data_IF_684426086153
#
_entry.id   IF_684426086153
#
_cell.length_a   1.000
_cell.length_b   1.000
_cell.length_c   1.000
_cell.angle_alpha   90.00
_cell.angle_beta   90.00
_cell.angle_gamma   90.00
#
_symmetry.space_group_name_H-M   'P 1'
#
loop_
_entity.id
_entity.type
_entity.pdbx_description
1 polymer ?
#
# COMPACT_ATOMS: atom_id res chain seq x y z
N UNK A 1 -20.36 -20.07 9.44
CA UNK A 1 -20.25 -20.28 11.08
C UNK A 1 -18.64 -19.80 11.04
N UNK A 2 -18.00 -18.68 11.02
CA UNK A 2 -16.96 -18.38 11.64
C UNK A 2 -16.48 -18.61 12.77
N UNK A 3 -15.74 -19.03 13.14
CA UNK A 3 -15.37 -19.11 14.62
C UNK A 3 -14.10 -18.53 14.98
N UNK A 4 -14.17 -17.95 16.08
CA UNK A 4 -13.32 -17.00 16.57
C UNK A 4 -12.22 -17.37 16.94
N UNK A 5 -11.05 -17.21 16.73
CA UNK A 5 -9.78 -17.09 17.74
C UNK A 5 -9.41 -16.69 19.12
N UNK A 6 -9.31 -17.31 20.01
CA UNK A 6 -8.99 -16.94 21.21
C UNK A 6 -7.57 -16.10 21.27
N UNK A 7 -8.14 -14.91 21.74
CA UNK A 7 -6.91 -13.96 22.48
C UNK A 7 -5.95 -14.77 23.28
N UNK A 8 -4.77 -14.74 23.00
CA UNK A 8 -3.84 -14.92 24.17
C UNK A 8 -3.07 -13.84 24.99
N UNK A 9 -3.36 -13.43 25.83
CA UNK A 9 -2.96 -12.81 26.76
C UNK A 9 -0.98 -12.67 27.14
N UNK A 10 -0.44 -11.86 26.61
CA UNK A 10 0.65 -11.46 27.03
C UNK A 10 0.36 -10.18 28.00
N UNK A 11 0.98 -10.19 29.25
CA UNK A 11 1.69 -9.04 30.30
C UNK A 11 2.53 -8.54 29.82
N UNK A 12 2.78 -6.94 29.14
CA UNK A 12 3.45 -6.02 29.32
C UNK A 12 4.06 -5.37 31.04
N UNK A 13 4.82 -5.24 31.30
CA UNK A 13 5.09 -4.39 32.59
C UNK A 13 4.98 -2.66 32.68
N UNK A 14 4.12 -2.08 33.20
CA UNK A 14 3.58 -0.56 33.10
C UNK A 14 4.96 0.11 33.23
N UNK A 15 5.89 0.66 32.92
CA UNK A 15 6.24 2.14 33.19
C UNK A 15 5.60 3.46 33.80
N UNK A 16 5.71 3.72 34.92
CA UNK A 16 5.02 4.99 34.85
C UNK A 16 5.86 6.18 34.82
N UNK A 17 5.35 6.50 33.72
CA UNK A 17 6.46 8.03 33.52
C UNK A 17 5.61 9.32 32.63
N UNK A 18 5.93 10.71 34.29
CA UNK A 18 5.44 11.86 33.40
C UNK A 18 4.91 12.21 32.13
N UNK A 19 3.45 12.75 32.02
CA UNK A 19 2.61 13.11 30.99
C UNK A 19 3.17 14.71 30.05
N UNK A 20 4.01 14.38 29.27
CA UNK A 20 4.08 15.66 28.60
C UNK A 20 3.20 15.02 27.40
N UNK A 21 2.63 15.33 26.48
CA UNK A 21 1.59 15.51 24.95
C UNK A 21 2.50 16.17 24.61
N UNK A 22 3.09 15.30 24.02
CA UNK A 22 3.90 15.18 22.45
C UNK A 22 3.11 15.48 21.63
N UNK A 23 2.83 16.47 20.50
CA UNK A 23 2.22 16.68 19.32
C UNK A 23 2.13 14.86 18.72
N UNK A 24 1.66 14.24 18.29
CA UNK A 24 1.61 12.92 18.16
C UNK A 24 2.23 13.10 16.94
N UNK A 25 3.00 12.80 16.17
CA UNK A 25 3.45 12.22 14.86
C UNK A 25 2.83 11.86 14.17
N UNK A 26 1.79 12.13 12.51
CA UNK A 26 0.79 12.15 12.02
C UNK A 26 1.02 10.58 11.50
N UNK A 27 2.24 10.29 11.05
CA UNK A 27 2.89 9.37 10.79
C UNK A 27 4.30 8.34 11.44
N UNK A 28 3.93 6.85 11.74
CA UNK A 28 5.00 6.18 12.36
C UNK A 28 6.17 6.18 11.54
N UNK A 29 5.65 5.77 9.92
CA UNK A 29 6.26 5.39 9.01
C UNK A 29 6.15 6.41 7.77
N UNK A 30 6.87 7.54 7.35
CA UNK A 30 6.56 8.10 6.33
C UNK A 30 7.16 8.47 5.07
N UNK A 31 7.52 9.09 3.63
CA UNK A 31 7.84 8.56 2.42
C UNK A 31 8.90 9.53 3.13
N UNK A 32 10.48 9.47 2.78
CA UNK A 32 11.67 10.33 2.46
C UNK A 32 12.03 11.10 0.95
N UNK A 33 10.93 11.70 0.67
CA UNK A 33 11.02 12.67 -0.72
C UNK A 33 12.53 13.32 -0.76
N UNK A 34 13.46 13.56 0.18
CA UNK A 34 14.62 14.61 0.34
C UNK A 34 15.93 13.25 0.32
N UNK A 35 15.63 12.14 0.03
CA UNK A 35 16.80 10.88 0.46
C UNK A 35 17.32 11.21 -1.00
N UNK A 36 18.82 11.21 -0.52
CA UNK A 36 19.35 11.19 -2.14
C UNK A 36 19.59 9.93 -2.70
N UNK A 37 19.44 8.77 -2.21
CA UNK A 37 19.31 7.60 -2.37
C UNK A 37 18.29 7.54 -3.42
N UNK A 38 17.13 7.64 -3.35
CA UNK A 38 15.54 7.54 -3.76
C UNK A 38 15.54 8.13 -5.14
N UNK A 39 16.42 9.52 -5.15
CA UNK A 39 15.78 10.21 -6.34
C UNK A 39 17.18 11.10 -6.82
N UNK A 40 17.62 11.31 -8.40
CA UNK A 40 18.80 12.02 -8.75
C UNK A 40 17.78 13.26 -9.60
N UNK A 41 18.53 14.39 -9.91
CA UNK A 41 18.00 15.21 -10.84
C UNK A 41 18.62 14.84 -11.92
N UNK A 42 17.98 15.37 -13.07
CA UNK A 42 18.15 15.31 -14.38
C UNK A 42 17.44 16.34 -15.06
N UNK A 43 18.46 16.94 -16.02
CA UNK A 43 18.74 17.92 -16.95
C UNK A 43 17.58 17.57 -18.36
N UNK A 44 17.04 18.31 -18.77
CA UNK A 44 15.45 18.07 -19.81
C UNK A 44 15.95 19.31 -20.21
N UNK A 45 14.48 19.47 -21.45
CA UNK A 45 13.82 20.82 -22.20
C UNK A 45 12.67 20.96 -21.62
N UNK A 46 11.85 21.98 -21.39
CA UNK A 46 10.52 21.86 -21.79
C UNK A 46 9.82 21.75 -22.81
N UNK A 47 8.40 22.17 -23.18
CA UNK A 47 7.83 22.35 -24.17
C UNK A 47 8.39 23.85 -25.16
N UNK A 48 8.43 24.58 -24.31
CA UNK A 48 8.68 25.79 -24.98
C UNK A 48 10.79 25.85 -25.21
N UNK A 49 11.43 24.91 -25.82
CA UNK A 49 12.99 24.27 -25.30
C UNK A 49 13.65 24.84 -24.04
N UNK A 50 12.91 25.43 -23.07
CA UNK A 50 14.00 25.83 -22.18
C UNK A 50 14.43 24.77 -21.44
N UNK A 51 15.93 24.72 -20.71
CA UNK A 51 16.61 23.75 -19.71
C UNK A 51 15.91 23.79 -18.49
N UNK A 52 15.34 22.73 -17.83
CA UNK A 52 14.96 22.37 -17.17
C UNK A 52 15.74 21.25 -16.19
N UNK A 53 15.56 21.61 -14.86
CA UNK A 53 15.78 20.23 -14.14
C UNK A 53 14.64 19.82 -13.17
N UNK A 54 14.79 18.35 -13.05
CA UNK A 54 13.95 17.75 -12.49
C UNK A 54 14.49 16.66 -11.67
N UNK A 55 14.02 16.36 -10.78
CA UNK A 55 13.96 15.23 -9.69
C UNK A 55 13.18 13.72 -10.81
N UNK A 56 13.87 12.66 -10.51
CA UNK A 56 13.67 11.36 -11.16
C UNK A 56 13.74 10.40 -10.15
N UNK A 57 13.15 9.70 -9.61
CA UNK A 57 13.05 8.40 -9.05
C UNK A 57 14.50 7.21 -9.62
N UNK A 58 15.28 6.77 -8.72
CA UNK A 58 16.01 5.89 -8.83
C UNK A 58 15.10 4.41 -8.57
N UNK A 59 15.40 3.56 -9.79
CA UNK A 59 15.12 2.55 -9.80
C UNK A 59 16.17 1.51 -9.57
N UNK A 60 15.94 0.26 -8.64
CA UNK A 60 16.96 -0.69 -8.70
C UNK A 60 16.40 -2.14 -8.31
N UNK A 61 17.06 -2.93 -8.76
CA UNK A 61 16.55 -4.70 -8.63
C UNK A 61 17.05 -4.80 -7.14
N UNK A 62 16.02 -5.63 -7.04
CA UNK A 62 16.28 -6.42 -5.05
C UNK A 62 16.40 -7.74 -5.53
N UNK A 63 17.53 -8.92 -5.97
CA UNK A 63 16.60 -10.18 -5.52
C UNK A 63 16.41 -10.56 -4.41
N UNK A 64 15.44 -11.11 -4.01
CA UNK A 64 14.80 -11.96 -2.51
C UNK A 64 15.52 -13.67 -2.86
N UNK A 65 15.93 -14.16 -1.49
CA UNK A 65 15.72 -15.53 -1.21
C UNK A 65 15.13 -16.01 -0.41
N UNK A 66 14.59 -17.12 -0.37
CA UNK A 66 13.74 -17.40 1.19
C UNK A 66 14.85 -18.52 1.27
N UNK A 67 15.33 -18.97 2.38
CA UNK A 67 16.32 -19.61 2.83
C UNK A 67 17.40 -19.71 1.74
N UNK A 68 17.90 -20.72 1.00
CA UNK A 68 18.96 -20.70 0.11
C UNK A 68 18.69 -20.57 -1.69
N UNK A 69 17.10 -20.13 -1.58
CA UNK A 69 16.65 -20.36 -3.12
C UNK A 69 16.22 -18.92 -3.12
N UNK A 70 16.68 -18.52 -4.52
CA UNK A 70 15.97 -17.16 -5.39
C UNK A 70 14.52 -17.58 -5.58
N UNK A 71 13.57 -16.46 -5.23
CA UNK A 71 12.36 -16.43 -5.62
C UNK A 71 11.87 -15.72 -6.33
N UNK A 72 12.90 -14.35 -6.55
CA UNK A 72 12.63 -13.54 -7.56
C UNK A 72 13.02 -12.07 -7.70
N UNK A 73 13.39 -11.47 -8.40
CA UNK A 73 14.05 -10.26 -8.70
C UNK A 73 13.08 -8.94 -9.06
N UNK A 74 12.78 -8.23 -8.29
CA UNK A 74 12.43 -7.30 -8.09
C UNK A 74 12.53 -5.83 -8.45
N UNK A 75 12.18 -4.67 -9.73
CA UNK A 75 12.30 -3.54 -9.81
C UNK A 75 11.91 -2.81 -8.14
N UNK A 76 12.50 -1.59 -7.57
CA UNK A 76 11.86 -1.06 -5.81
C UNK A 76 12.99 0.02 -5.94
N UNK A 77 13.03 1.12 -5.45
CA UNK A 77 13.48 2.02 -5.12
C UNK A 77 14.72 1.82 -3.96
N UNK A 78 14.55 0.74 -3.36
CA UNK A 78 15.53 0.56 -2.93
C UNK A 78 15.42 0.37 -1.27
N UNK A 79 14.09 1.22 -1.07
CA UNK A 79 14.01 1.38 1.03
C UNK A 79 12.94 0.22 1.35
N UNK A 80 13.60 0.35 2.12
CA UNK A 80 12.54 -0.92 3.29
C UNK A 80 12.46 -2.24 2.60
N UNK A 81 13.75 -2.83 2.23
CA UNK A 81 13.96 -4.24 1.69
C UNK A 81 13.80 -5.25 2.32
N UNK A 82 13.91 -5.30 4.02
CA UNK A 82 13.52 -6.13 4.65
C UNK A 82 11.81 -6.53 4.73
N UNK A 83 10.98 -5.23 4.73
CA UNK A 83 9.47 -4.97 4.66
C UNK A 83 9.09 -5.96 3.35
N UNK A 84 9.80 -5.28 2.30
CA UNK A 84 9.57 -5.55 0.88
C UNK A 84 9.61 -7.51 0.68
N UNK A 85 10.66 -7.55 1.22
CA UNK A 85 10.89 -8.97 0.67
C UNK A 85 9.79 -10.22 1.59
N UNK A 86 9.48 -9.58 3.10
CA UNK A 86 8.30 -10.26 4.06
C UNK A 86 7.43 -10.50 3.25
N UNK A 87 6.55 -8.94 2.97
CA UNK A 87 5.26 -8.88 2.49
C UNK A 87 5.38 -9.71 0.98
N UNK A 88 6.31 -9.67 0.36
CA UNK A 88 6.16 -10.59 -1.08
C UNK A 88 5.77 -11.89 -0.66
N UNK A 89 6.76 -12.77 0.39
CA UNK A 89 6.10 -13.78 0.44
C UNK A 89 5.01 -14.35 0.86
N UNK A 90 4.58 -13.39 2.20
CA UNK A 90 3.52 -13.60 2.61
C UNK A 90 2.28 -13.35 1.59
N UNK A 91 2.27 -12.40 1.17
CA UNK A 91 1.29 -12.10 -0.11
C UNK A 91 1.06 -13.07 -1.28
N UNK A 92 2.43 -13.86 -1.47
CA UNK A 92 2.13 -14.94 -2.23
C UNK A 92 2.44 -16.41 -1.65
N UNK A 93 1.61 -16.21 -0.53
CA UNK A 93 1.58 -17.58 0.34
C UNK A 93 2.69 -18.86 0.08
N UNK A 94 3.90 -18.14 0.27
CA UNK A 94 5.27 -18.52 0.41
C UNK A 94 5.93 -18.90 2.06
N UNK A 95 5.30 -18.04 2.82
CA UNK A 95 5.06 -17.76 4.16
C UNK A 95 4.10 -18.69 4.48
N UNK A 96 3.48 -19.86 5.84
CA UNK A 96 2.71 -20.28 6.17
C UNK A 96 2.76 -19.98 7.80
N UNK A 97 1.02 -20.02 8.53
CA UNK A 97 1.11 -19.61 9.71
C UNK A 97 2.31 -20.35 10.70
N UNK A 98 2.57 -20.85 10.64
CA UNK A 98 3.71 -22.28 11.19
C UNK A 98 5.05 -21.82 10.71
N UNK A 99 5.95 -21.03 9.44
CA UNK A 99 6.85 -20.57 9.44
C UNK A 99 7.23 -19.16 10.12
N UNK A 100 8.32 -19.68 11.13
CA UNK A 100 8.81 -18.09 11.91
C UNK A 100 9.94 -18.29 11.45
N UNK A 101 10.48 -16.80 10.99
CA UNK A 101 11.79 -16.36 10.53
C UNK A 101 12.08 -16.01 11.34
N UNK A 102 13.81 -16.07 10.99
CA UNK A 102 14.47 -16.36 11.89
C UNK A 102 15.86 -15.05 11.77
N UNK A 103 16.17 -15.04 11.11
CA UNK A 103 16.61 -13.66 10.24
C UNK A 103 16.37 -13.34 8.71
N UNK A 104 16.83 -12.13 8.50
CA UNK A 104 16.60 -11.06 7.56
C UNK A 104 17.96 -10.38 7.54
N UNK A 105 18.58 -10.88 6.07
CA UNK A 105 19.75 -10.41 5.86
C UNK A 105 20.31 -9.88 4.42
N UNK A 106 19.87 -8.53 4.46
CA UNK A 106 20.26 -7.52 2.94
C UNK A 106 21.69 -7.20 2.91
N UNK A 107 22.35 -7.46 1.76
CA UNK A 107 23.11 -6.96 0.98
C UNK A 107 23.18 -5.74 0.19
N UNK A 108 23.49 -4.81 0.32
CA UNK A 108 23.02 -3.54 -0.42
C UNK A 108 24.08 -2.98 -1.74
N UNK A 109 25.23 -3.85 -1.79
CA UNK A 109 26.30 -4.15 -2.96
C UNK A 109 25.62 -5.10 -3.57
N UNK A 110 25.13 -6.10 -3.59
CA UNK A 110 24.40 -7.38 -3.56
C UNK A 110 23.25 -7.16 -4.45
N UNK A 111 22.56 -5.90 -4.00
CA UNK A 111 20.93 -5.94 -3.91
C UNK A 111 20.24 -6.91 -4.10
N UNK A 112 20.19 -7.69 -2.71
CA UNK A 112 20.19 -9.07 -2.17
C UNK A 112 19.27 -9.02 -1.06
N UNK A 113 18.37 -9.78 -0.54
CA UNK A 113 17.60 -9.88 0.67
C UNK A 113 17.24 -11.90 0.96
N UNK A 114 18.16 -11.69 1.76
CA UNK A 114 17.72 -13.41 2.23
C UNK A 114 16.59 -13.20 3.37
N UNK A 115 15.62 -14.14 3.35
CA UNK A 115 14.66 -14.58 4.26
C UNK A 115 14.98 -15.87 4.62
N UNK A 116 15.56 -16.58 6.29
CA UNK A 116 15.62 -17.32 6.42
C UNK A 116 14.56 -18.16 7.31
N UNK A 117 13.88 -19.25 7.53
CA UNK A 117 12.58 -19.98 8.58
C UNK A 117 13.39 -21.19 9.22
N UNK A 118 12.87 -21.14 10.20
CA UNK A 118 13.23 -22.39 10.92
C UNK A 118 13.20 -24.02 10.32
N UNK A 119 12.26 -23.78 9.19
CA UNK A 119 12.39 -24.63 8.83
C UNK A 119 12.46 -24.47 7.07
N UNK A 120 12.83 -25.86 6.52
CA UNK A 120 11.98 -25.73 4.81
C UNK A 120 10.53 -25.48 4.86
N UNK A 121 10.15 -24.67 3.80
CA UNK A 121 8.79 -24.58 2.98
C UNK A 121 8.42 -25.23 1.84
N UNK A 122 7.52 -25.17 1.36
CA UNK A 122 7.10 -26.17 0.66
C UNK A 122 6.98 -25.58 -0.77
N UNK A 123 7.22 -24.04 -1.12
CA UNK A 123 6.95 -22.85 -1.39
C UNK A 123 7.30 -23.83 -3.02
N UNK A 124 8.49 -24.74 -3.21
CA UNK A 124 9.03 -25.03 -4.82
C UNK A 124 7.69 -25.32 -5.40
N UNK A 125 6.43 -26.64 -4.60
CA UNK A 125 5.57 -26.98 -5.58
C UNK A 125 4.32 -25.85 -6.04
N UNK A 126 4.29 -24.76 -5.12
CA UNK A 126 3.71 -23.70 -5.20
C UNK A 126 4.53 -22.62 -6.64
N UNK A 127 5.39 -22.84 -6.59
CA UNK A 127 6.01 -21.79 -8.16
C UNK A 127 5.51 -22.50 -9.28
N UNK A 128 5.72 -24.41 -9.34
CA UNK A 128 5.06 -24.55 -11.10
C UNK A 128 3.94 -24.18 -11.42
N UNK A 129 3.09 -23.24 -10.35
CA UNK A 129 1.79 -22.97 -10.76
C UNK A 129 1.55 -21.44 -11.35
N UNK A 130 2.50 -21.01 -11.77
CA UNK A 130 2.67 -19.56 -12.01
C UNK A 130 1.69 -18.66 -13.15
N UNK A 131 0.59 -17.92 -12.44
CA UNK A 131 -0.45 -17.23 -13.40
C UNK A 131 0.31 -15.36 -13.47
N UNK A 132 0.19 -15.54 -14.55
CA UNK A 132 0.87 -13.94 -15.23
C UNK A 132 -0.16 -13.24 -14.77
N UNK A 133 0.12 -12.32 -14.31
CA UNK A 133 -1.04 -11.23 -13.85
C UNK A 133 -0.81 -9.38 -14.38
N UNK A 134 -1.58 -9.06 -15.00
CA UNK A 134 -1.59 -7.77 -15.35
C UNK A 134 -1.09 -6.51 -14.47
N UNK A 135 0.63 -6.39 -14.73
CA UNK A 135 1.27 -5.47 -13.93
C UNK A 135 2.16 -5.52 -13.35
N UNK A 136 2.87 -7.42 -13.21
CA UNK A 136 3.57 -7.85 -12.99
C UNK A 136 4.37 -8.75 -13.79
N UNK A 137 5.43 -8.81 -14.28
CA UNK A 137 6.05 -9.67 -14.90
C UNK A 137 6.27 -10.83 -14.21
N UNK A 138 6.18 -11.53 -12.84
CA UNK A 138 6.86 -12.43 -11.95
C UNK A 138 6.25 -13.66 -11.89
N UNK A 139 4.58 -13.53 -12.21
CA UNK A 139 3.66 -14.52 -12.22
C UNK A 139 3.12 -14.69 -10.56
N UNK A 140 1.86 -15.29 -10.72
CA UNK A 140 1.74 -15.00 -8.83
C UNK A 140 1.04 -16.65 -9.24
N UNK A 141 1.26 -17.14 -7.62
CA UNK A 141 0.79 -18.32 -7.47
C UNK A 141 -1.15 -18.12 -7.29
N UNK A 142 -1.61 -18.47 -8.30
CA UNK A 142 -2.74 -17.94 -8.19
C UNK A 142 -4.52 -18.58 -7.69
N UNK A 143 -3.68 -20.17 -7.85
CA UNK A 143 -4.83 -21.00 -7.11
C UNK A 143 -4.29 -21.28 -5.70
N UNK A 144 -3.68 -21.04 -4.78
CA UNK A 144 -3.12 -20.86 -3.46
C UNK A 144 -3.61 -19.89 -3.04
N UNK A 145 -3.43 -18.76 -3.81
CA UNK A 145 -4.16 -17.11 -3.34
C UNK A 145 -5.63 -17.78 -3.29
N UNK A 146 -6.21 -17.92 -3.78
CA UNK A 146 -7.82 -17.77 -3.91
C UNK A 146 -8.31 -18.48 -3.07
N UNK A 147 -7.42 -19.93 -2.83
CA UNK A 147 -7.89 -20.97 -1.40
C UNK A 147 -7.93 -19.85 -0.31
N UNK A 148 -6.56 -19.85 0.12
CA UNK A 148 -6.24 -18.64 1.38
C UNK A 148 -7.57 -17.26 1.47
N UNK A 149 -7.92 -16.99 0.36
CA UNK A 149 -8.77 -15.26 -0.03
C UNK A 149 -9.81 -15.92 0.11
N UNK A 150 -10.64 -17.45 0.43
CA UNK A 150 -11.45 -17.87 0.50
C UNK A 150 -11.91 -17.96 2.25
N UNK A 151 -10.99 -18.18 2.88
CA UNK A 151 -10.52 -18.44 4.35
C UNK A 151 -10.84 -17.29 4.93
N UNK A 152 -10.63 -16.12 4.34
CA UNK A 152 -10.53 -14.36 5.54
C UNK A 152 -11.90 -14.23 5.63
N UNK A 153 -12.09 -14.20 6.96
CA UNK A 153 -13.40 -13.36 7.42
C UNK A 153 -13.17 -12.08 7.56
N UNK A 154 -13.40 -11.47 7.12
CA UNK A 154 -13.57 -9.69 6.81
C UNK A 154 -14.00 -9.47 8.27
N UNK A 155 -13.85 -8.27 9.02
CA UNK A 155 -14.73 -7.68 10.31
C UNK A 155 -15.93 -7.24 9.62
N UNK A 156 -16.98 -7.71 9.71
CA UNK A 156 -18.57 -7.13 9.79
C UNK A 156 -18.75 -6.36 10.22
N UNK A 157 -18.08 -5.52 11.63
CA UNK A 157 -18.60 -4.66 12.15
C UNK A 157 -17.83 -2.87 11.70
N UNK A 158 -16.97 -3.78 10.88
CA UNK A 158 -15.95 -2.50 11.01
C UNK A 158 -17.15 -0.83 10.04
N UNK A 159 -16.48 0.19 10.00
CA UNK A 159 -17.05 1.08 9.77
C UNK A 159 -16.27 2.27 9.27
N UNK A 160 -16.39 3.35 8.24
CA UNK A 160 -16.10 4.02 7.31
C UNK A 160 -16.48 5.21 7.63
N UNK A 161 -16.52 6.44 8.08
CA UNK A 161 -17.22 7.85 8.04
C UNK A 161 -16.87 8.57 7.19
N UNK A 162 -17.33 9.15 6.24
CA UNK A 162 -16.88 9.79 5.27
C UNK A 162 -16.31 11.15 5.86
N UNK A 163 -16.18 11.25 6.84
CA UNK A 163 -15.47 12.59 7.89
C UNK A 163 -14.18 11.92 7.89
N UNK A 164 -13.63 10.95 7.76
CA UNK A 164 -12.20 9.96 8.13
C UNK A 164 -11.69 10.03 6.88
N UNK A 165 -12.41 9.02 5.85
CA UNK A 165 -12.63 9.36 4.29
C UNK A 165 -11.88 10.78 3.96
N UNK A 166 -12.46 12.12 3.93
CA UNK A 166 -12.25 13.18 3.39
C UNK A 166 -11.13 13.88 4.08
N UNK A 167 -10.94 13.47 5.51
CA UNK A 167 -9.61 13.91 6.07
C UNK A 167 -8.48 13.17 5.60
N UNK A 168 -8.19 12.02 5.55
CA UNK A 168 -7.15 10.69 4.93
C UNK A 168 -7.02 11.29 3.65
N UNK A 169 -7.79 11.79 3.28
CA UNK A 169 -7.80 11.74 1.42
C UNK A 169 -6.81 13.30 1.35
N UNK A 170 -7.13 13.88 2.25
CA UNK A 170 -6.24 15.57 2.14
C UNK A 170 -5.06 15.19 3.08
N UNK A 171 -5.06 14.62 3.91
CA UNK A 171 -3.58 14.38 5.12
C UNK A 171 -2.48 13.69 3.81
N UNK A 172 -2.86 12.63 3.30
CA UNK A 172 -2.05 11.93 1.87
C UNK A 172 -1.67 12.62 1.05
N UNK A 173 -2.95 13.40 0.59
CA UNK A 173 -2.09 14.02 -0.82
C UNK A 173 -1.53 15.27 -0.52
N UNK A 174 -1.05 15.68 0.58
CA UNK A 174 -0.48 16.51 1.06
C UNK A 174 0.64 16.31 1.79
N UNK A 175 1.32 15.12 1.95
CA UNK A 175 2.27 14.78 3.01
C UNK A 175 3.16 14.56 2.13
N UNK A 176 4.55 15.18 2.37
CA UNK A 176 5.69 15.15 1.57
C UNK A 176 5.81 13.72 1.41
N UNK A 177 6.05 13.61 -0.37
CA UNK A 177 6.29 12.40 -0.69
C UNK A 177 6.97 12.42 -1.94
N UNK A 178 8.04 11.05 -2.54
CA UNK A 178 8.22 10.92 -3.97
C UNK A 178 7.27 11.30 -4.41
N UNK A 179 5.88 10.47 -4.77
CA UNK A 179 5.19 10.85 -5.86
C UNK A 179 5.28 12.62 -5.78
N UNK A 180 5.17 13.70 -4.87
CA UNK A 180 5.11 15.50 -5.52
C UNK A 180 6.39 15.34 -5.44
N UNK A 181 7.66 15.24 -5.68
CA UNK A 181 9.09 15.64 -5.22
C UNK A 181 9.18 14.84 -6.76
N UNK A 182 9.18 13.62 -7.56
CA UNK A 182 8.98 13.17 -8.43
C UNK A 182 8.28 12.55 -9.51
N UNK A 183 7.00 12.11 -9.01
CA UNK A 183 6.11 11.63 -9.79
C UNK A 183 6.79 9.71 -9.96
N UNK A 184 6.19 9.44 -11.40
CA UNK A 184 6.61 7.93 -11.73
C UNK A 184 6.20 6.56 -10.18
N UNK A 185 5.78 6.89 -9.02
CA UNK A 185 5.84 5.93 -8.13
C UNK A 185 4.16 5.71 -7.76
N UNK A 186 4.26 5.09 -6.85
CA UNK A 186 2.59 4.42 -6.54
C UNK A 186 2.76 4.69 -4.34
N UNK A 187 1.79 5.21 -4.15
CA UNK A 187 1.68 5.22 -2.37
C UNK A 187 0.64 4.27 -1.74
N UNK A 188 0.91 3.84 -1.20
CA UNK A 188 0.57 2.51 -0.21
C UNK A 188 0.22 3.36 1.54
N UNK A 189 -0.80 3.45 2.09
CA UNK A 189 -1.08 4.22 3.35
C UNK A 189 -1.71 2.73 4.38
N UNK A 190 -1.52 2.46 5.21
CA UNK A 190 -2.46 2.16 6.38
C UNK A 190 -2.58 3.06 7.10
N UNK A 191 -3.75 2.79 7.71
CA UNK A 191 -4.70 4.17 8.42
C UNK A 191 -5.32 3.60 9.49
N UNK A 192 -5.83 4.20 10.25
CA UNK A 192 -7.15 4.20 11.73
C UNK A 192 -7.62 4.88 11.65
N UNK A 193 -9.11 4.70 11.40
CA UNK A 193 -10.10 6.31 11.26
C UNK A 193 -9.79 7.23 10.76
N UNK A 194 -9.20 8.58 10.89
CA UNK A 194 -8.85 9.50 10.27
C UNK A 194 -7.85 10.15 10.29
N UNK A 195 -6.63 8.95 10.79
CA UNK A 195 -5.04 8.94 11.28
C UNK A 195 -4.24 8.29 9.73
N UNK A 196 -3.42 8.49 9.38
CA UNK A 196 -2.47 7.56 8.41
C UNK A 196 -1.21 7.41 9.37
N UNK A 197 -1.14 6.25 9.30
CA UNK A 197 -0.28 5.54 10.36
C UNK A 197 1.26 5.11 9.47
N UNK A 198 1.40 4.17 8.40
CA UNK A 198 2.17 3.97 7.80
C UNK A 198 2.05 4.26 6.12
N UNK A 199 3.21 5.55 5.47
CA UNK A 199 2.96 5.55 4.37
C UNK A 199 4.09 5.39 3.91
N UNK A 200 4.50 4.01 2.72
CA UNK A 200 5.43 3.64 1.98
C UNK A 200 4.89 3.55 0.56
N UNK A 201 5.69 4.06 -0.37
CA UNK A 201 6.22 4.29 -1.45
C UNK A 201 7.14 2.82 -2.27
N UNK A 202 6.07 3.10 -3.99
CA UNK A 202 6.98 2.43 -4.49
C UNK A 202 6.71 2.50 -5.79
N UNK A 203 8.07 2.26 -7.45
CA UNK A 203 7.54 2.22 -8.58
C UNK A 203 5.99 1.46 -8.85
N UNK A 204 6.50 0.08 -8.29
CA UNK A 204 5.37 -0.98 -8.04
C UNK A 204 4.48 -0.60 -7.23
N UNK A 205 2.86 -0.80 -7.17
CA UNK A 205 2.01 -0.58 -6.77
C UNK A 205 1.63 -2.02 -5.41
N UNK A 206 2.11 -3.24 -6.15
CA UNK A 206 2.33 -4.72 -5.45
C UNK A 206 3.61 -4.00 -4.93
N UNK A 207 4.65 -3.65 -4.98
CA UNK A 207 5.70 -3.45 -3.75
C UNK A 207 5.73 -2.46 -2.76
N UNK A 208 4.91 -1.47 -2.88
CA UNK A 208 4.02 -0.87 -1.76
C UNK A 208 3.17 -1.27 -0.50
N UNK A 209 2.11 -1.85 -1.23
CA UNK A 209 1.80 -2.95 -0.41
C UNK A 209 2.22 -4.04 0.06
N UNK A 210 3.19 -4.76 -0.18
CA UNK A 210 4.08 -5.58 0.70
C UNK A 210 4.65 -4.95 1.06
N UNK A 211 5.36 -4.20 1.04
CA UNK A 211 6.13 -3.45 2.51
C UNK A 211 5.23 -3.06 3.81
N UNK A 212 3.95 -2.32 3.06
CA UNK A 212 3.04 -2.37 4.51
C UNK A 212 3.15 -3.50 5.21
N UNK A 213 2.65 -4.73 4.44
CA UNK A 213 2.27 -6.22 4.91
C UNK A 213 3.55 -7.08 5.72
N UNK A 214 4.76 -6.68 4.84
CA UNK A 214 5.96 -7.31 5.83
C UNK A 214 5.97 -6.41 6.88
N UNK A 215 6.02 -5.11 7.24
CA UNK A 215 5.76 -4.17 8.07
C UNK A 215 4.80 -4.52 9.70
N UNK A 216 3.80 -4.76 8.74
CA UNK A 216 2.48 -5.66 10.04
C UNK A 216 2.81 -6.72 10.58
N UNK A 217 3.35 -7.64 9.77
CA UNK A 217 3.95 -8.75 10.27
C UNK A 217 5.63 -8.89 11.41
N UNK A 218 6.14 -8.10 10.72
CA UNK A 218 7.35 -8.49 11.71
C UNK A 218 6.99 -7.43 12.91
N UNK A 219 6.52 -6.21 12.90
CA UNK A 219 6.06 -5.34 14.34
C UNK A 219 4.87 -5.67 14.61
N UNK A 220 4.13 -6.97 14.37
CA UNK A 220 2.76 -7.45 14.73
C UNK A 220 1.80 -6.47 14.96
N UNK A 221 1.61 -5.53 14.04
CA UNK A 221 0.50 -5.31 13.66
C UNK A 221 -1.21 -5.27 13.24
N UNK A 222 -2.12 -4.99 14.41
CA UNK A 222 -3.13 -5.96 14.38
C UNK A 222 -4.01 -5.00 13.11
N UNK A 223 -4.80 -5.95 12.41
CA UNK A 223 -5.53 -5.50 11.23
C UNK A 223 -6.85 -4.70 11.98
N UNK A 224 -7.32 -4.98 12.92
CA UNK A 224 -8.45 -4.52 13.72
C UNK A 224 -8.88 -3.10 13.21
N UNK A 225 -9.49 -2.42 13.27
CA UNK A 225 -9.78 -1.16 13.01
C UNK A 225 -9.06 -0.62 11.88
N UNK A 226 -8.14 -1.04 10.78
CA UNK A 226 -7.49 -0.35 9.86
C UNK A 226 -8.51 -0.37 8.71
N UNK A 227 -7.96 0.80 7.90
CA UNK A 227 -8.26 1.44 6.53
C UNK A 227 -6.91 1.45 5.56
N UNK A 228 -6.98 0.52 4.23
CA UNK A 228 -6.16 1.08 3.49
C UNK A 228 -6.37 1.74 2.65
N UNK A 229 -5.32 2.42 2.29
CA UNK A 229 -5.23 3.71 1.26
C UNK A 229 -4.10 3.31 0.32
N UNK A 230 -4.36 3.38 -1.09
CA UNK A 230 -3.31 3.39 -2.33
C UNK A 230 -3.89 4.46 -3.35
N UNK A 231 -2.29 4.61 -3.68
CA UNK A 231 -2.88 5.99 -5.14
C UNK A 231 -2.50 4.84 -6.42
N UNK A 232 -2.84 3.76 -6.17
CA UNK A 232 -2.89 2.43 -7.41
C UNK A 232 -3.78 2.01 -7.90
N UNK A 233 -4.17 1.26 -8.88
CA UNK A 233 -5.48 0.70 -9.35
C UNK A 233 -6.39 -0.14 -8.82
N UNK A 234 -7.55 -0.32 -8.52
CA UNK A 234 -8.19 -1.53 -8.05
C UNK A 234 -8.14 -2.78 -8.42
N UNK A 235 -7.31 -3.19 -8.60
CA UNK A 235 -7.27 -4.82 -9.36
C UNK A 235 -7.38 -5.80 -8.91
N UNK A 236 -7.74 -7.26 -9.08
CA UNK A 236 -7.58 -8.27 -8.23
C UNK A 236 -6.89 -8.55 -7.89
N UNK A 237 -5.49 -8.41 -7.65
CA UNK A 237 -3.88 -8.65 -6.74
C UNK A 237 -4.32 -7.57 -5.86
N UNK A 238 -4.73 -6.23 -5.97
CA UNK A 238 -4.80 -5.45 -4.84
C UNK A 238 -5.78 -5.50 -3.73
N UNK A 239 -7.01 -6.06 -4.27
CA UNK A 239 -7.79 -7.12 -3.24
C UNK A 239 -7.27 -8.11 -2.67
N UNK A 240 -7.31 -8.94 -3.46
CA UNK A 240 -6.59 -10.19 -2.62
C UNK A 240 -5.53 -9.86 -1.59
N UNK A 241 -4.68 -9.68 -2.10
CA UNK A 241 -3.54 -8.72 -0.65
C UNK A 241 -4.61 -7.61 0.28
N UNK A 242 -5.12 -7.05 0.29
CA UNK A 242 -6.14 -6.42 1.26
C UNK A 242 -6.78 -7.48 1.69
N UNK A 243 -7.27 -8.18 1.65
CA UNK A 243 -8.29 -9.18 1.91
C UNK A 243 -7.23 -10.13 2.93
N UNK A 244 -6.01 -10.34 2.29
CA UNK A 244 -5.08 -11.50 3.34
C UNK A 244 -4.65 -10.98 4.46
N UNK A 245 -4.40 -9.31 4.25
CA UNK A 245 -4.08 -8.47 5.51
C UNK A 245 -5.38 -8.70 6.21
N UNK A 246 -6.45 -9.03 6.16
CA UNK A 246 -7.63 -8.90 7.05
C UNK A 246 -8.01 -7.80 7.18
N UNK A 247 -8.02 -6.68 6.36
CA UNK A 247 -7.89 -5.29 6.23
C UNK A 247 -9.27 -5.08 5.43
N UNK A 248 -10.96 -4.80 6.53
CA UNK A 248 -12.03 -4.93 5.90
C UNK A 248 -12.19 -3.79 4.86
N UNK A 249 -11.51 -2.73 4.74
CA UNK A 249 -12.11 -1.04 4.48
C UNK A 249 -10.54 -0.88 3.15
N UNK A 250 -10.69 -1.04 1.68
CA UNK A 250 -9.76 -0.75 0.26
C UNK A 250 -10.04 1.02 0.10
N UNK A 251 -9.67 2.14 0.00
CA UNK A 251 -9.85 3.17 -0.75
C UNK A 251 -8.47 3.42 -1.58
N UNK A 252 -8.83 3.96 -2.77
CA UNK A 252 -7.99 4.47 -3.91
C UNK A 252 -8.31 5.56 -4.39
N UNK A 253 -7.81 6.09 -5.01
CA UNK A 253 -7.62 7.82 -5.89
C UNK A 253 -7.98 7.48 -7.35
N UNK A 254 -7.60 6.28 -7.87
CA UNK A 254 -7.80 5.60 -9.21
C UNK A 254 -8.56 4.44 -9.30
N UNK A 255 -8.98 4.12 -10.55
CA UNK A 255 -10.33 3.17 -10.59
C UNK A 255 -10.39 1.85 -10.28
N UNK A 256 -10.87 1.28 -10.87
CA UNK A 256 -11.32 -0.47 -10.51
C UNK A 256 -10.91 -0.78 -11.88
N UNK A 257 -11.10 -2.67 -11.48
CA UNK A 257 -11.34 -3.59 -12.35
C UNK A 257 -12.44 -4.31 -12.32
N UNK A 258 -12.89 -4.70 -13.33
CA UNK A 258 -14.49 -5.97 -13.02
C UNK A 258 -14.05 -6.45 -11.99
N UNK A 259 -12.83 -7.76 -11.92
CA UNK A 259 -12.41 -8.72 -11.30
C UNK A 259 -12.11 -8.61 -10.01
N UNK A 260 -11.75 -7.05 -9.78
CA UNK A 260 -11.37 -6.46 -8.50
C UNK A 260 -12.36 -6.23 -7.76
N UNK A 261 -13.47 -5.56 -8.87
CA UNK A 261 -15.19 -5.78 -8.25
C UNK A 261 -15.78 -6.80 -7.26
N UNK A 262 -15.90 -7.59 -8.17
CA UNK A 262 -15.83 -9.14 -8.04
C UNK A 262 -15.66 -10.05 -7.06
N UNK A 263 -13.98 -9.92 -6.37
CA UNK A 263 -13.40 -10.04 -5.50
C UNK A 263 -14.33 -9.26 -3.97
N UNK A 264 -13.89 -8.24 -4.12
CA UNK A 264 -13.95 -7.15 -3.44
C UNK A 264 -15.56 -7.53 -2.68
N UNK A 265 -16.56 -7.58 -3.56
CA UNK A 265 -18.27 -8.53 -3.27
C UNK A 265 -18.03 -9.51 -2.58
N UNK A 266 -17.29 -10.84 -3.23
CA UNK A 266 -17.11 -12.02 -3.00
C UNK A 266 -16.67 -12.10 -0.79
N UNK A 267 -15.54 -11.25 -0.82
CA UNK A 267 -14.48 -11.40 0.12
C UNK A 267 -15.88 -10.27 1.66
N UNK A 268 -16.51 -9.70 0.78
CA UNK A 268 -17.13 -8.42 1.88
C UNK A 268 -16.16 -7.15 2.09
N UNK A 269 -15.62 -7.05 1.14
CA UNK A 269 -14.63 -5.59 1.55
C UNK A 269 -15.11 -4.47 1.18
N UNK A 270 -15.30 -3.35 1.73
CA UNK A 270 -15.55 -2.01 1.14
C UNK A 270 -14.74 -1.85 0.26
N UNK A 271 -14.81 -1.48 -0.62
CA UNK A 271 -14.29 -0.90 -2.41
C UNK A 271 -14.52 -0.09 -2.36
N UNK A 272 -13.49 1.63 -2.18
CA UNK A 272 -13.70 2.48 -2.31
C UNK A 272 -12.86 3.44 -3.61
N UNK A 273 -13.36 3.65 -5.01
CA UNK A 273 -12.37 4.25 -5.57
C UNK A 273 -12.37 5.89 -6.25
N UNK A 274 -11.45 6.24 -7.27
CA UNK A 274 -11.86 7.61 -7.49
C UNK A 274 -12.06 8.72 -6.32
N UNK A 275 -11.52 8.30 -5.49
CA UNK A 275 -11.47 9.06 -4.35
C UNK A 275 -10.91 10.23 -4.24
N UNK A 276 -11.25 11.35 -4.37
CA UNK A 276 -10.62 12.47 -4.47
C UNK A 276 -11.02 14.15 -3.75
N UNK A 277 -10.54 14.54 -2.94
CA UNK A 277 -11.37 16.04 -2.37
C UNK A 277 -12.73 15.03 -1.62
N UNK A 278 -13.84 15.48 -1.90
CA UNK A 278 -15.05 14.96 -1.32
C UNK A 278 -15.46 13.93 -2.07
N UNK A 279 -15.48 13.63 -3.40
CA UNK A 279 -15.68 12.56 -4.28
C UNK A 279 -15.47 11.32 -4.00
N UNK A 280 -15.96 10.18 -3.91
CA UNK A 280 -15.59 9.08 -4.21
C UNK A 280 -16.62 8.07 -5.16
N UNK A 281 -16.56 6.74 -5.11
CA UNK A 281 -17.17 5.26 -5.60
C UNK A 281 -17.13 4.68 -5.17
N UNK A 282 -18.26 4.12 -4.27
CA UNK A 282 -18.12 2.82 -3.31
C UNK A 282 -18.63 1.59 -4.15
N UNK A 283 -18.18 0.62 -4.68
CA UNK A 283 -18.58 -0.78 -5.71
C UNK A 283 -18.67 -1.89 -4.83
N UNK A 284 -18.60 -1.90 -3.59
CA UNK A 284 -18.49 -2.86 -2.53
C UNK A 284 -18.86 -2.09 -1.50
N UNK A 285 -19.20 -2.86 -0.23
CA UNK A 285 -19.52 -3.10 0.96
C UNK A 285 -20.09 -1.30 1.32
N UNK A 286 -20.81 -0.95 0.56
CA UNK A 286 -21.60 0.11 1.12
C UNK A 286 -21.95 0.74 2.49
N UNK A 287 -22.34 -0.47 2.82
CA UNK A 287 -23.44 -0.76 4.38
C UNK A 287 -22.49 -0.33 5.41
N UNK A 288 -20.88 -0.14 5.32
CA UNK A 288 -20.04 0.06 6.37
C UNK A 288 -20.13 1.28 6.22
N UNK A 289 -20.20 2.26 4.96
CA UNK A 289 -20.17 3.76 4.74
C UNK A 289 -21.28 4.39 6.07
N UNK A 290 -21.34 5.27 7.23
CA UNK A 290 -21.95 6.39 7.68
C UNK A 290 -21.17 7.79 6.85
N UNK A 291 -22.18 8.02 6.28
CA UNK A 291 -22.18 9.53 5.78
C UNK A 291 -22.71 10.64 7.05
N UNK A 292 -21.09 11.11 7.28
CA UNK A 292 -21.50 12.04 8.65
C UNK A 292 -21.17 13.14 8.47
N UNK A 293 -20.29 13.35 7.64
CA UNK A 293 -19.47 14.77 6.55
C UNK A 293 -20.68 16.07 6.27
N UNK A 294 -20.89 16.90 6.75
CA UNK A 294 -21.54 17.87 5.78
C UNK A 294 -21.46 18.45 4.32
N UNK A 295 -21.44 18.12 3.33
CA UNK A 295 -21.04 18.21 1.79
C UNK A 295 -20.99 19.62 1.75
N UNK A 296 -22.30 20.68 2.56
CA UNK A 296 -23.07 21.91 2.11
C UNK A 296 -21.62 23.25 2.86
N UNK A 297 -21.02 22.23 3.51
CA UNK A 297 -19.75 23.48 4.06
C UNK A 297 -18.57 23.65 2.57
N UNK A 298 -18.30 24.13 2.29
CA UNK A 298 -17.84 24.13 1.01
C UNK A 298 -16.38 25.01 1.11
N UNK A 299 -15.72 25.36 2.17
CA UNK A 299 -14.56 26.07 2.65
C UNK A 299 -13.03 25.19 2.33
N UNK A 300 -13.26 24.14 2.29
CA UNK A 300 -12.04 23.21 1.86
C UNK A 300 -11.33 22.79 0.48
N UNK A 301 -12.27 23.03 -0.49
CA UNK A 301 -11.42 22.58 -1.54
C UNK A 301 -10.23 23.45 -1.70
N UNK A 302 -8.70 22.61 -1.99
CA UNK A 302 -7.59 24.32 -2.42
C UNK A 302 -8.07 24.24 -3.77
N UNK A 303 -7.70 25.70 -3.90
CA UNK A 303 -7.91 26.36 -5.40
C UNK A 303 -7.21 24.94 -6.39
N UNK A 304 -8.36 25.06 -7.48
CA UNK A 304 -8.10 24.13 -8.51
C UNK A 304 -7.07 24.89 -9.41
N UNK A 305 -5.63 24.01 -9.25
CA UNK A 305 -4.52 24.76 -10.14
C UNK A 305 -5.38 24.93 -11.73
N UNK A 306 -5.51 25.92 -11.99
CA UNK A 306 -6.03 26.38 -12.98
C UNK A 306 -5.03 26.04 -14.25
N UNK A 307 -5.71 24.85 -14.91
CA UNK A 307 -4.83 24.10 -16.38
C UNK A 307 -5.22 25.72 -16.98
N UNK A 308 -4.09 26.29 -17.42
CA UNK A 308 -3.68 27.34 -18.27
C UNK A 308 -4.28 26.52 -19.51
N UNK A 309 -5.20 27.34 -20.12
CA UNK A 309 -5.92 26.98 -21.61
C UNK A 309 -5.02 27.80 -22.62
N UNK A 310 -3.52 27.29 -22.71
CA UNK A 310 -3.52 27.85 -24.30
C UNK A 310 -4.16 28.07 -25.28
N UNK A 311 -5.03 29.20 -25.16
CA UNK A 311 -6.11 29.45 -26.08
C UNK A 311 -5.23 30.45 -26.68
N UNK A 312 -4.31 30.31 -27.37
CA UNK A 312 -3.58 31.88 -28.29
C UNK A 312 -4.75 32.02 -29.14
N UNK A 313 -5.31 33.63 -29.10
CA UNK A 313 -6.15 34.30 -29.69
C UNK A 313 -5.39 34.69 -31.26
N UNK A 314 -5.74 34.19 -31.94
CA UNK A 314 -5.51 34.38 -33.33
C UNK A 314 -6.40 35.61 -33.95
N UNK A 315 -5.76 36.98 -33.87
CA UNK A 315 -6.02 37.89 -34.06
C UNK A 315 -5.09 38.49 -35.05
N UNK A 316 -5.62 38.56 -36.42
CA UNK A 316 -5.59 39.27 -37.75
C UNK A 316 -4.54 40.69 -37.91
N UNK A 317 -4.04 40.41 -38.39
CA UNK A 317 -3.66 40.88 -40.14
C UNK A 317 -2.77 40.49 -40.99
#
# INVERSE_FOLDING_TARGET
>A
MCITPKAGAYRLAAETGTTHHPRMEEFTVRPQPEDPRLTRSVSGIDQERHPIETKVVIERPLTLFLNGREIVTMMTIGDHPDYLAVGYLLNQNMLGANDRIIAIDYDDELETVVVRTDRETDFEDKLRKKTLTSGCAQGTVFGDLMEKFDEVCLDPAAVLRTSWLYALSRKINTAPSLYLAAGAIHGCVLCEEDRPLLYMEDVGRHNAIDKITGYMHLHQVSPVGKIFYTTGRLTSEMVIKTVQMEIPILISRSGFTAWGVDLARQAGLTLIGRAKGRRFIALAGAERIVFDADLRNAEDEPPRLARKSSRAEEETV
#
